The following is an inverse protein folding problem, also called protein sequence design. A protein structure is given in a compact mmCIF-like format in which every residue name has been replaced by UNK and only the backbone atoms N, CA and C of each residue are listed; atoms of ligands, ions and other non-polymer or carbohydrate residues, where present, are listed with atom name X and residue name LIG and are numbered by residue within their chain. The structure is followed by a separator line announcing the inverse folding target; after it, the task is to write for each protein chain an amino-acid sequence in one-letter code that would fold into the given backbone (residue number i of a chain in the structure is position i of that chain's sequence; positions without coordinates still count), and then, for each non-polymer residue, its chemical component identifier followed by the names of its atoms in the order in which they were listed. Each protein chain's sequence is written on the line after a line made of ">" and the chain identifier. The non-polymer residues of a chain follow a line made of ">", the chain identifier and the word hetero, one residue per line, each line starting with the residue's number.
data_IF_682155226876
#
_entry.id   IF_682155226876
#
_cell.length_a   1.000
_cell.length_b   1.000
_cell.length_c   1.000
_cell.angle_alpha   90.00
_cell.angle_beta   90.00
_cell.angle_gamma   90.00
#
_symmetry.space_group_name_H-M   'P 1'
#
loop_
_entity.id
_entity.type
_entity.pdbx_description
1 polymer ?
#
# COMPACT_ATOMS: atom_id res chain seq x y z
N UNK A 1 -3.60 2.55 -22.58
CA UNK A 1 -2.97 1.58 -23.62
C UNK A 1 -2.23 0.90 -22.38
N UNK A 2 -2.46 0.15 -21.27
CA UNK A 2 -1.57 -0.39 -20.25
C UNK A 2 -0.79 -1.66 -21.39
N UNK A 3 0.37 -0.94 -21.93
CA UNK A 3 1.34 -1.39 -22.54
C UNK A 3 2.03 -2.39 -21.13
N UNK A 4 1.88 -3.54 -20.90
CA UNK A 4 2.75 -4.62 -20.24
C UNK A 4 3.55 -4.97 -20.68
N UNK A 5 5.35 -4.47 -20.22
CA UNK A 5 6.30 -4.88 -20.71
C UNK A 5 6.29 -6.96 -19.97
N UNK A 6 6.61 -7.31 -21.56
CA UNK A 6 6.71 -8.33 -21.04
C UNK A 6 8.44 -8.92 -20.46
N UNK A 7 8.25 -10.04 -20.01
CA UNK A 7 10.10 -10.25 -19.14
C UNK A 7 11.05 -9.90 -19.69
N UNK A 8 10.72 -10.22 -21.33
CA UNK A 8 11.85 -10.19 -22.37
C UNK A 8 12.62 -8.65 -22.10
N UNK A 9 11.45 -7.66 -22.50
CA UNK A 9 11.42 -6.05 -23.02
C UNK A 9 11.94 -5.73 -21.56
N UNK A 10 11.27 -5.82 -20.65
CA UNK A 10 11.84 -5.58 -19.03
C UNK A 10 13.44 -6.48 -18.55
N UNK A 11 13.68 -7.12 -18.90
CA UNK A 11 15.19 -7.68 -18.81
C UNK A 11 16.28 -6.58 -20.13
N UNK A 12 16.01 -6.46 -21.03
CA UNK A 12 16.56 -5.32 -22.03
C UNK A 12 16.31 -4.11 -21.42
N UNK A 13 15.55 -3.43 -20.88
CA UNK A 13 15.57 -2.32 -20.26
C UNK A 13 16.52 -2.00 -19.04
N UNK A 14 16.28 -3.09 -18.04
CA UNK A 14 17.20 -3.35 -17.05
C UNK A 14 18.73 -3.26 -17.72
N UNK A 15 19.53 -3.91 -18.64
CA UNK A 15 20.43 -3.87 -19.68
C UNK A 15 21.06 -2.57 -19.19
N UNK A 16 20.11 -1.99 -20.33
CA UNK A 16 20.32 -0.74 -20.67
C UNK A 16 20.26 0.66 -19.54
N UNK A 17 19.77 0.24 -18.54
CA UNK A 17 19.69 0.80 -17.27
C UNK A 17 20.97 0.82 -16.43
N UNK A 18 21.12 -0.67 -16.49
CA UNK A 18 23.01 -0.64 -15.66
C UNK A 18 23.76 -0.11 -16.25
N UNK A 19 23.60 0.31 -17.92
CA UNK A 19 25.09 0.76 -18.52
C UNK A 19 24.57 2.21 -18.52
N UNK A 20 23.78 2.73 -17.86
CA UNK A 20 23.34 4.36 -17.51
C UNK A 20 22.51 4.97 -18.49
N UNK A 21 21.18 4.11 -19.19
CA UNK A 21 20.27 4.70 -20.07
C UNK A 21 19.47 5.38 -19.00
N UNK A 22 19.30 6.50 -18.73
CA UNK A 22 18.32 7.63 -18.19
C UNK A 22 16.94 6.98 -18.84
N UNK A 23 16.43 6.80 -19.90
CA UNK A 23 15.18 6.55 -20.41
C UNK A 23 14.63 5.26 -19.84
N UNK A 24 15.69 4.17 -20.23
CA UNK A 24 15.23 2.44 -19.24
C UNK A 24 15.09 2.83 -18.19
N UNK A 25 15.91 3.38 -17.49
CA UNK A 25 16.11 3.07 -16.04
C UNK A 25 14.59 4.12 -15.80
N UNK A 26 13.90 5.81 -16.24
CA UNK A 26 12.99 5.52 -15.89
C UNK A 26 11.66 5.09 -16.28
N UNK A 27 11.69 4.36 -17.32
CA UNK A 27 10.78 3.57 -17.69
C UNK A 27 9.95 2.22 -16.90
N UNK A 28 11.58 1.59 -16.23
CA UNK A 28 11.63 0.96 -14.88
C UNK A 28 10.92 1.66 -14.16
N UNK A 29 11.78 2.34 -13.98
CA UNK A 29 11.04 3.24 -12.19
C UNK A 29 9.24 3.26 -12.33
N UNK A 30 9.09 3.62 -13.06
CA UNK A 30 7.44 4.39 -13.54
C UNK A 30 6.64 2.98 -13.62
N UNK A 31 7.22 1.65 -14.29
CA UNK A 31 6.37 0.70 -14.44
C UNK A 31 6.16 0.22 -12.69
N UNK A 32 6.97 0.45 -11.80
CA UNK A 32 6.47 -0.02 -10.58
C UNK A 32 6.20 0.94 -9.48
N UNK A 33 5.96 2.31 -9.80
CA UNK A 33 6.00 3.52 -9.14
C UNK A 33 4.40 3.24 -8.41
N UNK A 34 3.52 2.96 -8.88
CA UNK A 34 2.10 2.77 -8.34
C UNK A 34 2.09 1.69 -7.91
N UNK A 35 2.84 0.35 -7.41
CA UNK A 35 3.26 -0.51 -7.06
C UNK A 35 3.65 -0.76 -5.48
N UNK A 36 4.77 0.43 -5.66
CA UNK A 36 5.70 0.47 -4.35
C UNK A 36 4.90 1.71 -3.38
N UNK A 37 4.42 2.85 -4.01
CA UNK A 37 3.68 3.77 -3.56
C UNK A 37 2.19 2.95 -2.95
N UNK A 38 1.87 1.89 -3.05
CA UNK A 38 0.47 1.34 -2.71
C UNK A 38 0.66 1.15 -1.39
N UNK A 39 1.88 -0.30 -1.73
CA UNK A 39 2.36 -1.15 -0.85
C UNK A 39 2.88 -0.08 0.34
N UNK A 40 3.68 0.92 0.43
CA UNK A 40 3.87 1.82 1.15
C UNK A 40 2.47 2.40 1.90
N UNK A 41 1.77 3.29 1.06
CA UNK A 41 0.52 3.58 1.75
C UNK A 41 0.15 2.86 2.75
N UNK A 42 -0.50 1.30 2.28
CA UNK A 42 -1.08 0.43 2.80
C UNK A 42 -0.55 -0.42 3.47
N UNK A 43 0.72 -0.01 4.41
CA UNK A 43 1.65 -0.33 5.18
C UNK A 43 1.72 0.46 6.52
N UNK A 44 1.79 1.83 6.12
CA UNK A 44 2.22 2.62 6.82
C UNK A 44 1.19 3.82 7.32
N UNK A 45 0.00 3.68 6.55
CA UNK A 45 -1.75 4.65 7.42
C UNK A 45 -1.48 5.66 6.46
N UNK A 46 -0.63 6.20 5.58
CA UNK A 46 -0.91 7.73 5.41
C UNK A 46 0.06 8.05 4.15
N UNK A 47 -0.28 8.99 3.62
CA UNK A 47 -0.26 9.71 1.92
C UNK A 47 1.40 9.87 2.25
N UNK A 48 1.85 10.85 3.26
CA UNK A 48 2.89 11.84 3.86
C UNK A 48 4.18 10.00 3.65
N UNK A 49 3.54 9.43 4.75
CA UNK A 49 4.41 8.21 5.00
C UNK A 49 4.77 7.76 3.97
N UNK A 50 4.11 6.85 2.95
CA UNK A 50 4.16 6.85 2.00
C UNK A 50 4.97 6.71 0.78
N UNK A 51 4.66 8.36 0.74
CA UNK A 51 5.76 9.18 -0.64
C UNK A 51 7.37 9.13 0.98
N UNK A 52 7.70 8.97 1.21
CA UNK A 52 8.77 9.61 1.91
C UNK A 52 9.47 8.04 1.88
N UNK A 53 8.72 6.99 2.37
CA UNK A 53 8.95 5.68 2.49
C UNK A 53 9.43 4.91 0.68
N UNK A 54 8.11 5.52 0.03
CA UNK A 54 8.75 5.35 -1.56
C UNK A 54 9.53 5.69 -2.06
N UNK A 55 9.83 6.66 -1.33
CA UNK A 55 11.59 7.87 -2.16
C UNK A 55 12.68 6.86 -1.98
N UNK A 56 12.86 6.44 -0.39
CA UNK A 56 13.93 5.70 0.08
C UNK A 56 14.01 4.27 -0.81
N UNK A 57 12.81 4.14 -1.24
CA UNK A 57 12.81 2.14 -1.99
C UNK A 57 13.09 2.73 -3.22
N UNK A 58 12.96 3.65 -3.89
CA UNK A 58 13.29 3.80 -5.21
C UNK A 58 15.12 4.31 -5.21
N UNK A 59 15.25 4.97 -4.13
CA UNK A 59 16.75 5.18 -3.88
C UNK A 59 17.84 3.55 -4.03
N UNK A 60 17.04 2.47 -3.04
CA UNK A 60 17.67 1.21 -2.91
C UNK A 60 17.22 0.81 -4.35
N UNK A 61 16.03 0.69 -5.17
CA UNK A 61 15.85 -0.17 -6.37
C UNK A 61 16.69 0.53 -7.11
N UNK A 62 17.08 1.78 -7.50
CA UNK A 62 18.35 2.60 -8.42
C UNK A 62 20.06 2.16 -8.58
N UNK A 63 20.30 1.92 -6.65
CA UNK A 63 21.35 1.15 -6.38
C UNK A 63 21.67 -0.13 -6.24
N UNK A 64 20.61 -0.59 -6.31
CA UNK A 64 20.79 -2.08 -6.03
C UNK A 64 20.32 -2.76 -7.55
N UNK A 65 20.32 -1.78 -8.77
CA UNK A 65 19.78 -2.34 -9.93
C UNK A 65 20.53 -3.86 -10.75
N UNK A 66 21.96 -3.63 -10.40
CA UNK A 66 23.00 -4.07 -11.25
C UNK A 66 23.10 -5.64 -10.41
N UNK A 67 22.71 -5.92 -8.82
CA UNK A 67 22.60 -6.99 -8.78
C UNK A 67 21.33 -8.05 -8.58
N UNK A 68 20.75 -7.10 -9.58
CA UNK A 68 19.14 -8.15 -10.10
C UNK A 68 19.50 -9.46 -11.17
N UNK A 69 19.45 -10.49 -10.66
CA UNK A 69 19.83 -11.44 -11.11
C UNK A 69 19.36 -12.33 -12.47
N UNK A 70 17.97 -11.87 -12.37
CA UNK A 70 16.33 -12.08 -13.20
C UNK A 70 16.28 -13.60 -13.01
N UNK A 71 16.37 -13.92 -11.92
CA UNK A 71 15.59 -15.19 -11.91
C UNK A 71 14.41 -15.34 -11.28
N UNK A 72 13.82 -13.95 -10.88
CA UNK A 72 12.51 -13.94 -10.84
C UNK A 72 11.87 -12.89 -11.21
N UNK A 73 10.43 -12.51 -11.48
CA UNK A 73 10.02 -11.28 -12.19
C UNK A 73 10.81 -9.69 -11.69
N UNK A 74 10.73 -9.05 -12.27
CA UNK A 74 11.37 -7.78 -11.84
C UNK A 74 10.17 -7.16 -10.33
N UNK A 75 9.10 -7.28 -10.44
CA UNK A 75 8.50 -6.79 -9.41
C UNK A 75 8.06 -7.83 -8.10
N UNK A 76 8.55 -8.90 -7.97
CA UNK A 76 8.71 -9.90 -7.34
C UNK A 76 10.25 -9.02 -6.48
N UNK A 77 11.37 -8.74 -7.27
CA UNK A 77 12.23 -8.39 -6.55
C UNK A 77 12.48 -7.12 -5.88
N UNK A 78 11.43 -6.07 -6.88
CA UNK A 78 10.66 -4.78 -6.18
C UNK A 78 9.97 -4.87 -4.96
N UNK A 79 9.01 -5.91 -5.06
CA UNK A 79 8.81 -6.42 -3.53
C UNK A 79 9.18 -6.39 -2.32
N UNK A 80 10.48 -7.28 -2.81
CA UNK A 80 11.47 -7.94 -1.49
C UNK A 80 12.41 -6.46 -1.07
N UNK A 81 12.80 -5.72 -2.18
CA UNK A 81 13.38 -4.94 -1.48
C UNK A 81 12.70 -3.45 -0.44
N UNK A 82 10.93 -3.91 -1.30
CA UNK A 82 10.17 -2.83 -0.84
C UNK A 82 10.05 -3.23 0.58
N UNK A 83 9.34 -4.27 1.09
CA UNK A 83 8.80 -4.91 2.28
C UNK A 83 10.08 -5.22 3.29
N UNK A 84 11.03 -5.29 3.00
CA UNK A 84 12.54 -5.66 3.70
C UNK A 84 12.69 -3.85 4.60
N UNK A 85 12.48 -2.91 3.56
CA UNK A 85 12.22 -1.58 3.75
C UNK A 85 11.16 -1.13 4.41
N UNK A 86 10.21 -1.56 4.79
CA UNK A 86 9.13 -1.65 5.15
C UNK A 86 9.00 -1.79 6.60
N UNK A 87 9.45 -2.77 6.41
CA UNK A 87 9.59 -3.86 8.31
C UNK A 87 10.31 -2.95 8.59
N UNK A 88 11.07 -2.30 8.75
CA UNK A 88 12.32 -1.55 8.96
C UNK A 88 11.93 -0.43 9.11
N UNK A 89 10.86 0.37 8.64
CA UNK A 89 10.73 1.82 8.48
C UNK A 89 9.95 2.08 9.50
N UNK A 90 10.33 3.46 11.16
CA UNK A 90 10.35 3.72 12.04
C UNK A 90 9.73 5.10 11.67
N UNK A 91 9.55 5.64 11.09
CA UNK A 91 9.64 7.44 10.74
C UNK A 91 7.94 7.33 10.54
N UNK A 92 7.23 6.39 10.50
CA UNK A 92 5.63 6.87 10.20
C UNK A 92 4.83 7.19 11.70
N UNK A 93 3.58 7.39 11.62
CA UNK A 93 2.81 8.05 12.25
C UNK A 93 2.37 7.15 13.39
N UNK A 94 2.24 5.71 13.10
CA UNK A 94 2.18 4.54 14.11
C UNK A 94 2.91 3.73 14.84
N UNK A 95 4.36 4.29 14.79
CA UNK A 95 5.57 3.52 14.82
C UNK A 95 5.65 3.04 16.29
N UNK A 96 5.27 4.55 16.97
CA UNK A 96 5.48 4.61 18.46
C UNK A 96 4.49 4.65 19.43
N UNK A 97 2.86 4.63 18.64
CA UNK A 97 1.78 4.39 19.22
C UNK A 97 1.08 3.45 18.47
N UNK A 98 1.37 1.88 19.08
CA UNK A 98 0.95 0.85 17.54
C UNK A 98 -0.77 0.73 18.24
N UNK A 99 -1.61 0.08 17.16
CA UNK A 99 -3.09 0.63 17.46
C UNK A 99 -3.52 -0.62 17.62
N UNK A 100 -4.58 -1.16 18.37
CA UNK A 100 -4.97 -2.73 18.66
C UNK A 100 -6.33 -2.89 17.67
N UNK A 101 -6.67 -3.85 17.46
CA UNK A 101 -8.13 -4.05 17.24
C UNK A 101 -8.76 -3.94 18.06
N UNK A 102 -8.69 -3.87 19.51
CA UNK A 102 -9.76 -3.92 20.88
C UNK A 102 -9.80 -2.22 20.84
N UNK A 103 -8.59 -1.51 21.22
CA UNK A 103 -8.62 -0.14 21.42
C UNK A 103 -9.53 0.66 19.99
N UNK A 104 -9.42 0.08 18.64
CA UNK A 104 -9.80 0.70 17.19
C UNK A 104 -11.57 0.31 17.50
N UNK A 105 -12.10 -0.91 18.43
CA UNK A 105 -13.48 -1.45 18.43
C UNK A 105 -13.93 -0.54 19.36
N UNK A 106 -13.34 -0.27 20.32
CA UNK A 106 -13.46 0.61 21.55
C UNK A 106 -14.15 1.85 21.39
N UNK A 107 -13.27 2.47 20.33
CA UNK A 107 -13.25 4.09 19.79
C UNK A 107 -14.56 4.03 18.50
N UNK A 108 -14.51 2.86 18.25
CA UNK A 108 -16.15 3.32 17.58
C UNK A 108 -17.77 2.97 18.48
N UNK A 109 -17.46 1.67 19.31
CA UNK A 109 -18.81 2.04 20.45
C UNK A 109 -18.69 3.00 21.36
N UNK A 110 -17.26 3.62 21.74
CA UNK A 110 -17.62 4.80 22.87
C UNK A 110 -17.09 6.01 22.42
N UNK A 111 -16.72 6.13 21.04
CA UNK A 111 -16.42 7.24 20.25
C UNK A 111 -17.99 8.60 20.26
N UNK A 112 -17.77 9.95 21.27
CA UNK A 112 -18.44 10.60 21.19
C UNK A 112 -18.94 11.12 19.71
N UNK A 113 -19.48 11.42 19.33
CA UNK A 113 -20.12 11.41 17.87
C UNK A 113 -21.03 12.72 18.05
N UNK A 114 -21.80 12.63 18.30
CA UNK A 114 -22.96 13.79 19.02
C UNK A 114 -22.91 15.05 19.88
N UNK A 115 -21.41 15.35 20.22
CA UNK A 115 -21.18 16.65 20.56
C UNK A 115 -20.49 16.95 20.27
N UNK A 116 -20.28 16.81 18.80
CA UNK A 116 -18.74 16.92 18.07
C UNK A 116 -19.40 18.49 17.00
N UNK A 117 -19.17 19.53 17.02
CA UNK A 117 -19.80 20.64 15.79
C UNK A 117 -18.98 20.46 14.58
N UNK A 118 -19.70 21.28 14.00
CA UNK A 118 -19.38 21.33 12.25
C UNK A 118 -18.28 21.30 11.91
N UNK A 119 -17.62 20.12 11.74
CA UNK A 119 -15.97 20.94 11.55
C UNK A 119 -16.08 20.38 9.55
N UNK A 120 -17.03 20.31 8.92
CA UNK A 120 -17.02 20.16 7.33
C UNK A 120 -16.11 21.23 6.60
N UNK A 121 -15.94 22.60 7.03
CA UNK A 121 -15.57 23.55 6.60
C UNK A 121 -16.39 23.39 5.03
N UNK A 122 -17.61 23.54 5.08
CA UNK A 122 -18.06 23.61 3.37
C UNK A 122 -18.13 22.52 2.79
N UNK A 123 -17.34 21.43 2.88
CA UNK A 123 -17.17 20.21 2.05
C UNK A 123 -18.12 18.85 2.05
N UNK A 124 -18.82 18.82 1.11
CA UNK A 124 -19.88 17.57 0.99
C UNK A 124 -19.10 16.40 2.07
N UNK A 125 -20.57 16.00 3.19
CA UNK A 125 -20.08 15.37 3.59
C UNK A 125 -20.42 13.78 3.57
N UNK A 126 -20.89 13.82 2.05
CA UNK A 126 -20.97 12.37 1.00
C UNK A 126 -19.00 12.22 0.63
N UNK A 127 -18.60 13.26 0.38
CA UNK A 127 -17.06 13.31 0.20
C UNK A 127 -15.84 13.14 0.91
N UNK A 128 -16.15 13.57 2.91
CA UNK A 128 -15.68 13.20 3.84
C UNK A 128 -15.86 12.02 4.30
N UNK A 129 -17.00 11.33 4.07
CA UNK A 129 -17.57 9.77 4.50
C UNK A 129 -16.53 8.71 3.79
N UNK A 130 -16.14 9.13 2.42
CA UNK A 130 -15.61 8.53 1.19
C UNK A 130 -14.55 8.65 1.25
N UNK A 131 -13.92 9.28 2.18
CA UNK A 131 -12.13 9.91 2.87
C UNK A 131 -12.46 8.84 3.42
N UNK A 132 -12.98 8.97 4.88
CA UNK A 132 -13.08 8.24 5.76
C UNK A 132 -13.08 7.20 5.88
N UNK A 133 -13.77 6.47 5.04
CA UNK A 133 -14.11 4.93 4.09
C UNK A 133 -12.94 4.63 3.80
N UNK A 134 -11.94 5.13 2.87
CA UNK A 134 -10.53 5.18 2.70
C UNK A 134 -9.51 5.48 3.70
N UNK A 135 -9.50 6.25 4.61
CA UNK A 135 -8.69 6.69 5.86
C UNK A 135 -8.90 5.32 6.71
N UNK A 136 -9.84 4.84 7.12
CA UNK A 136 -9.75 3.88 8.06
C UNK A 136 -9.87 2.51 7.52
N UNK A 137 -9.78 2.03 6.57
CA UNK A 137 -9.51 0.86 5.67
C UNK A 137 -7.65 0.63 6.28
N UNK A 138 -7.07 1.73 6.05
CA UNK A 138 -5.45 1.95 5.87
C UNK A 138 -5.36 2.01 7.81
N UNK A 139 -5.73 2.59 8.58
CA UNK A 139 -5.87 2.67 9.53
C UNK A 139 -5.85 1.53 10.75
N UNK A 140 -6.99 0.94 10.25
CA UNK A 140 -7.26 -0.07 11.13
C UNK A 140 -5.89 -1.26 10.06
N UNK A 141 -5.32 -1.76 8.93
CA UNK A 141 -4.41 -2.75 8.98
C UNK A 141 -3.36 -2.17 9.91
N UNK A 142 -3.55 -0.96 10.73
CA UNK A 142 -2.19 -0.66 11.93
C UNK A 142 -2.81 -1.11 12.92
N UNK A 143 -3.77 -1.64 12.97
CA UNK A 143 -4.02 -2.69 14.33
C UNK A 143 -3.17 -4.43 14.09
N UNK A 144 -2.54 -4.57 13.00
CA UNK A 144 -1.66 -5.75 12.49
C UNK A 144 -0.66 -5.09 12.76
N UNK A 145 0.08 -6.15 13.76
CA UNK A 145 1.61 -6.42 13.20
C UNK A 145 2.46 -5.78 12.00
N UNK A 146 3.15 -5.83 11.75
CA UNK A 146 3.93 -4.92 10.75
C UNK A 146 4.38 -6.08 9.64
N UNK A 147 4.81 -7.45 10.37
CA UNK A 147 4.49 -8.82 9.57
C UNK A 147 3.17 -9.49 8.89
N UNK A 148 2.00 -9.36 9.64
CA UNK A 148 0.81 -9.86 9.43
C UNK A 148 0.10 -9.02 8.70
N UNK A 149 0.87 -7.17 8.85
CA UNK A 149 0.35 -6.30 8.11
C UNK A 149 1.05 -6.97 6.59
N UNK A 150 2.13 -6.90 5.97
CA UNK A 150 2.99 -7.50 4.81
C UNK A 150 1.94 -8.60 4.06
N UNK A 151 1.64 -9.71 5.25
CA UNK A 151 1.30 -10.86 4.56
C UNK A 151 -0.48 -10.36 3.73
N UNK A 152 -0.95 -9.98 4.90
CA UNK A 152 -2.41 -9.33 4.56
C UNK A 152 -2.21 -8.47 3.17
N UNK A 153 -1.51 -7.62 3.28
CA UNK A 153 -1.34 -6.70 1.89
C UNK A 153 -0.83 -7.03 0.92
N UNK A 154 0.06 -8.03 0.53
CA UNK A 154 0.68 -9.04 -0.27
C UNK A 154 -0.56 -9.97 -0.83
N UNK A 155 -0.97 -11.20 0.27
CA UNK A 155 -1.79 -11.62 -0.40
C UNK A 155 -3.27 -11.16 -1.03
N UNK A 156 -3.71 -10.43 -0.30
CA UNK A 156 -5.62 -9.96 -0.68
C UNK A 156 -5.62 -8.91 -1.68
N UNK A 157 -4.43 -7.44 -1.63
CA UNK A 157 -4.36 -6.48 -2.26
C UNK A 157 -3.68 -6.63 -3.63
N UNK A 158 -2.67 -7.35 -3.29
CA UNK A 158 -1.47 -7.62 -4.54
C UNK A 158 -1.73 -9.16 -5.32
N UNK A 159 -2.55 -10.15 -4.42
CA UNK A 159 -2.95 -11.17 -4.59
C UNK A 159 -1.88 -11.99 -5.29
N UNK A 160 -0.60 -12.26 -4.70
CA UNK A 160 0.28 -12.82 -4.66
C UNK A 160 -0.06 -14.49 -4.10
N UNK A 161 0.72 -15.19 -5.33
CA UNK A 161 0.86 -16.46 -5.44
C UNK A 161 2.09 -16.67 -3.96
N UNK A 162 1.50 -18.19 -3.51
CA UNK A 162 2.10 -18.12 -1.81
C UNK A 162 3.74 -18.57 -2.45
N UNK A 163 3.94 -18.74 -3.33
CA UNK A 163 5.69 -18.94 -3.48
C UNK A 163 6.27 -17.84 -4.00
N UNK A 164 5.76 -17.02 -4.47
CA UNK A 164 6.19 -15.62 -4.73
C UNK A 164 6.14 -14.85 -3.13
N UNK A 165 4.93 -14.63 -2.35
CA UNK A 165 4.88 -14.11 -1.23
C UNK A 165 6.06 -14.71 -0.07
N UNK A 166 6.39 -16.21 -0.18
CA UNK A 166 7.02 -17.21 0.65
C UNK A 166 8.34 -16.52 0.38
N UNK A 167 8.87 -16.16 -1.04
CA UNK A 167 10.22 -15.70 -1.31
C UNK A 167 10.34 -14.15 -0.98
N UNK A 168 9.21 -13.26 -1.04
CA UNK A 168 9.16 -12.13 -0.39
C UNK A 168 9.42 -11.52 0.91
N UNK A 169 8.62 -12.65 1.96
CA UNK A 169 8.82 -12.61 2.97
C UNK A 169 9.94 -13.10 4.15
N UNK A 170 10.62 -14.18 2.91
CA UNK A 170 11.74 -15.60 3.60
C UNK A 170 10.79 -16.45 4.86
N UNK A 171 9.20 -17.18 3.79
CA UNK A 171 8.78 -18.14 4.67
C UNK A 171 8.31 -19.51 3.77
N UNK A 172 7.60 -20.41 4.54
CA UNK A 172 7.64 -21.52 3.20
C UNK A 172 6.30 -20.94 2.81
N UNK A 173 5.96 -21.15 1.31
CA UNK A 173 4.19 -21.31 0.66
C UNK A 173 3.21 -21.49 1.84
N UNK A 174 3.20 -22.97 2.53
CA UNK A 174 2.58 -23.27 3.58
C UNK A 174 2.39 -22.36 4.66
N UNK A 175 3.48 -21.60 5.31
CA UNK A 175 3.18 -21.19 6.65
C UNK A 175 2.59 -19.88 6.11
N UNK A 176 3.07 -19.05 5.19
CA UNK A 176 2.29 -18.25 3.95
C UNK A 176 0.93 -17.93 4.05
N UNK A 177 0.43 -19.24 3.74
CA UNK A 177 -1.08 -19.56 3.03
C UNK A 177 -1.97 -19.56 4.97
N UNK A 178 -1.41 -19.83 5.64
CA UNK A 178 -1.67 -20.68 7.02
C UNK A 178 -1.90 -18.75 7.58
N UNK A 179 -0.88 -18.18 7.86
CA UNK A 179 -1.04 -16.64 8.01
C UNK A 179 -2.34 -15.81 7.40
N UNK A 180 -2.32 -15.76 6.19
CA UNK A 180 -2.85 -15.04 5.46
C UNK A 180 -4.16 -15.49 6.05
N UNK A 181 -4.76 -16.86 6.27
CA UNK A 181 -6.06 -17.28 6.30
C UNK A 181 -6.16 -16.15 7.59
N UNK A 182 -5.23 -16.89 8.63
CA UNK A 182 -5.73 -16.19 9.84
C UNK A 182 -5.83 -14.97 10.21
N UNK A 183 -5.10 -13.91 9.45
CA UNK A 183 -5.12 -12.36 9.73
C UNK A 183 -6.42 -12.46 8.72
N UNK A 184 -6.93 -12.43 7.28
CA UNK A 184 -8.10 -12.41 7.05
C UNK A 184 -9.40 -12.94 7.56
N UNK A 185 -9.42 -13.79 8.43
CA UNK A 185 -10.32 -14.26 9.66
C UNK A 185 -10.43 -12.69 10.64
N UNK A 186 -9.20 -12.30 11.26
CA UNK A 186 -9.39 -11.29 11.96
C UNK A 186 -9.90 -9.81 11.95
N UNK A 187 -9.12 -9.95 10.52
CA UNK A 187 -9.62 -8.83 10.03
C UNK A 187 -11.41 -8.74 9.09
N UNK A 188 -11.57 -9.62 8.88
CA UNK A 188 -12.95 -9.93 8.41
C UNK A 188 -14.20 -9.90 9.50
N UNK A 189 -13.46 -10.54 10.79
CA UNK A 189 -14.43 -10.35 12.49
C UNK A 189 -15.01 -9.14 13.11
N UNK A 190 -13.35 -8.50 12.79
CA UNK A 190 -13.52 -6.77 13.42
C UNK A 190 -14.86 -6.06 12.38
N UNK A 191 -14.11 -6.35 10.71
CA UNK A 191 -15.39 -5.99 9.75
C UNK A 191 -16.48 -6.14 9.99
N UNK A 192 -16.77 -7.19 10.34
CA UNK A 192 -18.10 -7.79 10.23
C UNK A 192 -19.29 -7.14 11.60
N UNK A 193 -18.06 -6.92 12.53
CA UNK A 193 -18.58 -6.93 13.97
C UNK A 193 -19.12 -4.99 14.41
N UNK A 194 -17.87 -4.38 13.46
CA UNK A 194 -17.76 -2.98 13.53
C UNK A 194 -18.24 -2.32 12.87
N UNK A 195 -17.89 -2.68 11.30
CA UNK A 195 -17.89 -1.76 10.49
C UNK A 195 -19.09 -2.11 9.79
N UNK A 196 -20.37 -0.85 9.42
CA UNK A 196 -21.79 -0.48 9.14
C UNK A 196 -21.70 -0.80 6.86
N UNK A 197 -20.57 -0.82 6.60
CA UNK A 197 -20.39 -1.00 5.23
C UNK A 197 -19.73 -2.11 5.21
N UNK A 198 -19.64 -3.47 5.76
CA UNK A 198 -18.97 -4.57 5.36
C UNK A 198 -20.07 -5.59 5.92
N UNK A 199 -20.57 -4.87 7.26
CA UNK A 199 -21.44 -6.24 8.09
C UNK A 199 -22.64 -5.30 8.63
N UNK A 200 -23.03 -5.88 9.44
CA UNK A 200 -24.37 -5.70 10.49
C UNK A 200 -23.62 -4.78 11.74
N UNK A 201 -22.15 -3.78 11.80
CA UNK A 201 -21.96 -3.26 12.96
C UNK A 201 -22.26 -1.81 12.91
N UNK A 202 -21.98 -0.95 13.66
CA UNK A 202 -22.55 -0.23 14.35
C UNK A 202 -21.72 0.99 13.72
N UNK A 203 -20.83 1.14 13.42
CA UNK A 203 -19.59 2.23 12.67
C UNK A 203 -20.53 2.94 11.65
N UNK A 204 -21.11 4.27 11.15
CA UNK A 204 -21.34 4.90 10.10
C UNK A 204 -20.70 6.24 9.60
N UNK A 205 -20.22 5.77 8.69
CA UNK A 205 -18.62 7.01 8.30
C UNK A 205 -19.77 8.31 8.18
N UNK A 206 -20.63 8.44 7.46
CA UNK A 206 -21.31 9.55 7.80
C UNK A 206 -21.69 10.19 8.87
N UNK A 207 -22.34 9.06 9.75
CA UNK A 207 -22.27 10.08 11.13
C UNK A 207 -20.84 10.20 12.12
N UNK A 208 -19.98 9.89 11.79
CA UNK A 208 -18.62 9.87 12.05
C UNK A 208 -17.44 10.93 11.37
N UNK A 209 -18.06 11.35 10.77
CA UNK A 209 -17.61 12.66 9.95
C UNK A 209 -16.69 14.06 10.55
N UNK A 210 -17.31 14.51 11.61
CA UNK A 210 -16.66 15.38 12.33
C UNK A 210 -16.25 14.87 13.62
N UNK A 211 -16.23 13.42 13.95
CA UNK A 211 -15.68 13.32 15.22
C UNK A 211 -14.23 12.83 14.64
N UNK A 212 -14.09 12.17 13.19
CA UNK A 212 -12.61 11.80 12.33
C UNK A 212 -12.19 12.99 12.35
N UNK A 213 -12.51 14.02 11.72
CA UNK A 213 -11.75 15.33 11.74
C UNK A 213 -11.40 15.81 12.77
N UNK A 214 -12.03 16.09 13.77
CA UNK A 214 -11.73 16.12 15.60
C UNK A 214 -10.56 15.15 15.55
N UNK A 215 -10.17 14.08 15.38
CA UNK A 215 -9.40 13.26 15.96
C UNK A 215 -8.32 13.29 15.05
N UNK A 216 -7.91 13.95 13.83
CA UNK A 216 -7.15 14.17 12.99
C UNK A 216 -6.90 13.25 12.01
N UNK A 217 -8.19 12.40 11.71
CA UNK A 217 -8.42 11.09 10.60
C UNK A 217 -8.29 11.47 9.39
N UNK A 218 -8.85 12.58 8.91
CA UNK A 218 -9.26 13.04 8.15
C UNK A 218 -9.26 14.88 8.31
N UNK A 219 -8.88 14.83 7.21
CA UNK A 219 -8.80 16.80 6.92
C UNK A 219 -9.64 17.15 5.87
N UNK A 220 -10.64 17.96 5.83
CA UNK A 220 -11.08 18.83 4.93
C UNK A 220 -10.46 19.56 4.07
N UNK A 221 -9.41 20.09 4.56
CA UNK A 221 -8.43 21.02 3.59
C UNK A 221 -7.64 19.94 2.66
N UNK A 222 -7.57 18.36 2.59
CA UNK A 222 -6.25 18.00 2.74
C UNK A 222 -7.34 16.44 2.33
N UNK A 223 -7.88 16.29 1.24
CA UNK A 223 -9.31 15.08 0.92
C UNK A 223 -7.72 14.03 0.02
N UNK A 224 -6.88 13.69 1.25
CA UNK A 224 -6.02 12.78 0.15
C UNK A 224 -6.53 11.29 -0.95
N UNK A 225 -7.02 10.78 -0.50
CA UNK A 225 -8.25 9.73 -1.22
C UNK A 225 -9.07 10.25 -2.21
N UNK A 226 -9.94 11.21 -2.18
CA UNK A 226 -11.28 11.73 -3.16
C UNK A 226 -10.11 12.74 -4.15
N UNK A 227 -8.86 13.21 -3.82
CA UNK A 227 -7.72 13.80 -5.01
C UNK A 227 -7.42 12.59 -5.71
N UNK A 228 -6.90 11.36 -5.42
CA UNK A 228 -6.23 10.51 -5.64
C UNK A 228 -6.59 9.69 -6.72
N UNK A 229 -5.90 9.37 -7.90
CA UNK A 229 -6.67 8.70 -9.65
C UNK A 229 -6.76 7.59 -9.00
N UNK A 230 -7.52 6.66 -8.90
CA UNK A 230 -7.63 5.00 -8.81
C UNK A 230 -7.32 4.66 -9.86
N UNK A 231 -6.20 3.51 -9.81
CA UNK A 231 -5.64 2.22 -11.02
C UNK A 231 -6.89 1.15 -10.97
N UNK A 232 -7.30 0.78 -12.03
CA UNK A 232 -8.20 -0.72 -12.22
C UNK A 232 -7.35 -1.91 -11.50
N UNK A 233 -8.25 -2.32 -10.91
CA UNK A 233 -7.70 -3.32 -10.17
C UNK A 233 -6.80 -4.64 -10.74
N UNK A 234 -6.90 -5.06 -12.28
CA UNK A 234 -6.34 -5.95 -13.10
C UNK A 234 -5.02 -5.28 -13.51
N UNK A 235 -4.44 -3.76 -13.28
CA UNK A 235 -3.19 -3.54 -13.32
C UNK A 235 -2.02 -3.60 -11.78
N UNK A 236 -3.04 -4.18 -11.06
CA UNK A 236 -2.68 -4.61 -9.94
C UNK A 236 -2.10 -5.67 -9.93
N UNK A 237 -3.17 -6.97 -10.31
CA UNK A 237 -3.38 -8.09 -10.88
C UNK A 237 -2.25 -8.44 -11.46
N UNK A 238 -1.76 -7.54 -12.67
CA UNK A 238 -0.92 -7.91 -13.79
C UNK A 238 0.67 -7.74 -12.92
N UNK A 239 0.90 -7.69 -12.35
CA UNK A 239 2.13 -7.43 -11.48
C UNK A 239 2.27 -8.83 -10.69
N UNK A 240 1.64 -9.42 -11.49
CA UNK A 240 1.79 -11.06 -10.46
C UNK A 240 1.84 -12.25 -11.59
N UNK A 241 2.52 -13.07 -12.06
CA UNK A 241 2.44 -14.39 -13.16
C UNK A 241 1.37 -15.43 -13.01
N UNK A 242 0.73 -15.46 -11.55
CA UNK A 242 -0.58 -16.90 -10.82
C UNK A 242 -1.29 -16.08 -9.59
N UNK A 243 -2.45 -15.98 -10.05
CA UNK A 243 -3.43 -16.17 -8.95
C UNK A 243 -3.64 -17.45 -8.34
N UNK A 244 -3.28 -17.57 -7.38
CA UNK A 244 -3.54 -19.08 -6.78
C UNK A 244 -5.03 -18.74 -6.12
N UNK A 245 -6.14 -20.28 -6.43
CA UNK A 245 -7.55 -20.01 -5.72
C UNK A 245 -7.09 -19.83 -4.41
N UNK A 246 -7.99 -18.18 -4.03
CA UNK A 246 -8.07 -17.84 -2.96
C UNK A 246 -9.26 -18.36 -2.43
N UNK A 247 -9.13 -18.04 -0.66
CA UNK A 247 -10.07 -18.35 0.19
C UNK A 247 -11.39 -17.36 0.16
N UNK A 248 -12.86 -18.20 0.42
CA UNK A 248 -13.51 -17.27 0.16
C UNK A 248 -13.88 -15.92 0.71
N UNK A 249 -13.20 -15.98 1.94
CA UNK A 249 -13.40 -14.36 2.71
C UNK A 249 -12.26 -13.26 1.69
N UNK A 250 -11.55 -13.69 0.76
CA UNK A 250 -10.79 -12.97 -0.02
C UNK A 250 -11.45 -11.83 -0.62
N UNK A 251 -12.77 -12.67 -1.37
CA UNK A 251 -13.63 -11.79 -1.79
C UNK A 251 -14.16 -10.32 -1.18
N UNK A 252 -14.36 -10.54 0.30
CA UNK A 252 -14.83 -9.73 1.31
C UNK A 252 -13.97 -8.70 0.73
N UNK A 253 -12.79 -8.44 0.47
CA UNK A 253 -11.73 -7.27 0.93
C UNK A 253 -11.58 -6.60 -0.49
N UNK A 254 -12.71 -6.75 -1.69
CA UNK A 254 -12.82 -5.86 -3.17
C UNK A 254 -12.94 -4.68 -2.27
N UNK A 255 -12.74 -3.72 -1.35
CA UNK A 255 -12.92 -2.39 -1.28
C UNK A 255 -12.29 -1.98 -0.97
N UNK A 256 -10.54 -2.68 -0.75
CA UNK A 256 -9.13 -2.39 -1.07
C UNK A 256 -8.93 -1.75 -2.54
N UNK A 257 -9.04 0.09 -2.28
CA UNK A 257 -8.80 0.71 -3.93
C UNK A 257 -7.46 0.71 -3.90
N UNK A 258 -6.82 0.87 -4.93
CA UNK A 258 -5.23 1.12 -5.78
C UNK A 258 -5.38 2.57 -6.61
N UNK A 259 -4.22 3.12 -5.85
CA UNK A 259 -4.08 4.50 -6.67
C UNK A 259 -2.61 4.39 -7.39
N UNK A 260 -2.79 5.76 -8.36
CA UNK A 260 -1.58 6.07 -9.20
C UNK A 260 -0.71 6.50 -8.02
N UNK A 261 0.72 6.42 -8.14
CA UNK A 261 1.72 6.76 -7.46
C UNK A 261 1.16 8.45 -7.57
N UNK A 262 1.48 9.54 -6.35
CA UNK A 262 1.15 10.84 -6.27
C UNK A 262 1.90 12.02 -7.20
N UNK A 263 1.40 13.20 -7.55
CA UNK A 263 2.60 14.07 -8.59
C UNK A 263 4.05 14.49 -7.49
N UNK A 264 3.87 13.97 -6.27
CA UNK A 264 5.24 14.36 -5.44
C UNK A 264 6.00 12.89 -5.49
N UNK A 265 5.35 11.89 -6.02
CA UNK A 265 6.26 10.80 -6.24
C UNK A 265 6.63 10.14 -7.54
N UNK A 266 5.83 11.28 -8.22
CA UNK A 266 6.71 11.22 -9.45
C UNK A 266 7.52 12.67 -9.97
N UNK A 267 7.59 13.47 -9.40
CA UNK A 267 8.92 14.46 -9.47
C UNK A 267 9.31 13.76 -8.26
N UNK A 268 9.58 13.36 -7.58
CA UNK A 268 10.98 12.66 -6.49
C UNK A 268 11.16 11.81 -7.90
N UNK A 269 10.87 10.87 -8.37
CA UNK A 269 11.57 10.12 -9.17
C UNK A 269 12.25 10.77 -10.41
N UNK A 270 11.75 12.19 -11.09
CA UNK A 270 11.99 12.64 -11.70
C UNK A 270 13.58 13.42 -11.20
N UNK A 271 13.25 14.11 -9.81
CA UNK A 271 14.62 15.06 -9.42
C UNK A 271 15.53 13.40 -8.50
N UNK A 272 15.39 12.20 -8.63
CA UNK A 272 16.08 11.22 -8.44
C UNK A 272 17.03 11.12 -9.75
N UNK A 273 16.58 10.61 -10.54
CA UNK A 273 16.45 10.16 -12.31
C UNK A 273 17.74 12.05 -12.44
N UNK A 274 17.36 12.99 -12.36
CA UNK A 274 18.03 13.98 -12.62
C UNK A 274 19.29 14.58 -11.63
N UNK A 275 19.27 13.71 -10.40
CA UNK A 275 20.38 13.56 -9.27
C UNK A 275 22.07 13.17 -10.21
N UNK A 276 22.54 13.32 -9.72
CA UNK A 276 24.34 12.84 -10.14
C UNK A 276 24.45 11.51 -9.60
N UNK A 277 24.24 10.54 -8.84
CA UNK A 277 24.34 8.96 -8.63
C UNK A 277 23.70 8.13 -9.69
N UNK A 278 23.20 8.33 -10.49
CA UNK A 278 23.71 7.73 -12.13
C UNK A 278 24.83 7.28 -12.26
N UNK A 279 25.96 7.81 -11.97
CA UNK A 279 27.12 7.49 -12.24
C UNK A 279 27.80 5.97 -11.20
N UNK A 280 26.74 5.70 -9.91
CA UNK A 280 26.96 4.60 -8.99
C UNK A 280 26.64 3.58 -9.40
N UNK A 281 25.67 3.47 -10.29
CA UNK A 281 24.76 1.82 -10.91
C UNK A 281 26.64 1.39 -11.83
N UNK A 282 27.22 1.83 -11.97
CA UNK A 282 28.72 1.06 -12.37
C UNK A 282 29.68 0.29 -11.49
N UNK A 283 29.18 0.85 -9.93
CA UNK A 283 30.24 0.47 -9.00
C UNK A 283 29.68 0.05 -7.63
N UNK A 284 29.01 -1.31 -7.89
CA UNK A 284 28.47 -2.00 -7.05
C UNK A 284 28.18 -3.44 -7.02
#
# INVERSE_FOLDING_TARGET
>A
MNNKLTETEMSVLIDKAVEGDKKALEKIISSVSDLVFNLSLRTLGTFHDAEDAAQDIFVKIITNLSSFRKESAFSTWVFRISVNHLKSYKKHMFANAPLSFEFYGADIENGKIDDVPDMTQGVEKTVLSDELKMSCTNVMLQCLDTESRCIFILGTMFKLDSRIAGEVLGMTAEAYRQRLSRIRRKVADFLGTYCGEYGGGKCRCMERVNYAIQNHRINPAQLDYANAEEIPVQTVIDFTEAMEEIDDLSQSFGFCKTYKSTARTKKLIEELLNSEPLSVIKNS
#
